data_IF_938263076488
#
_entry.id   IF_938263076488
#
_cell.length_a   1.000
_cell.length_b   1.000
_cell.length_c   1.000
_cell.angle_alpha   90.00
_cell.angle_beta   90.00
_cell.angle_gamma   90.00
#
_symmetry.space_group_name_H-M   'P 1'
#
loop_
_entity.id
_entity.type
_entity.pdbx_description
1 polymer ?
#
# COMPACT_ATOMS: atom_id res chain seq x y z
N UNK A 1 4.54 -1.17 -2.62
CA UNK A 1 4.08 -2.44 -2.41
C UNK A 1 2.38 -2.24 -2.48
N UNK A 2 1.64 -3.44 -2.99
CA UNK A 2 0.06 -3.12 -2.73
C UNK A 2 -0.61 -3.94 -2.35
N UNK A 3 -1.71 -3.87 -2.52
CA UNK A 3 -3.08 -4.69 -1.94
C UNK A 3 -3.33 -5.61 -3.49
N UNK A 4 -3.38 -7.22 -3.30
CA UNK A 4 -3.93 -7.98 -4.41
C UNK A 4 -5.21 -8.11 -4.91
N UNK A 5 -6.08 -7.60 -3.88
CA UNK A 5 -7.45 -7.69 -3.99
C UNK A 5 -8.30 -6.43 -4.40
N UNK A 6 -7.56 -5.42 -5.15
CA UNK A 6 -8.16 -4.70 -5.72
C UNK A 6 -8.17 -5.46 -7.19
N UNK A 7 -7.13 -6.34 -8.31
CA UNK A 7 -7.77 -7.26 -8.63
C UNK A 7 -8.42 -8.91 -8.50
N UNK A 8 -9.62 -8.61 -7.29
CA UNK A 8 -10.31 -10.01 -7.37
C UNK A 8 -11.00 -10.17 -8.60
N UNK A 9 -11.62 -9.32 -9.62
CA UNK A 9 -12.02 -10.10 -10.36
C UNK A 9 -11.29 -11.05 -11.48
N UNK A 10 -9.60 -10.82 -11.55
CA UNK A 10 -8.72 -11.62 -12.28
C UNK A 10 -8.42 -13.07 -11.48
N UNK A 11 -8.96 -13.42 -9.93
CA UNK A 11 -7.65 -14.15 -9.47
C UNK A 11 -8.84 -14.79 -8.31
N UNK A 12 -8.84 -16.06 -7.76
CA UNK A 12 -9.38 -16.87 -6.73
C UNK A 12 -8.44 -18.02 -6.08
N UNK A 13 -8.81 -18.85 -5.11
CA UNK A 13 -8.13 -19.77 -4.67
C UNK A 13 -7.41 -20.73 -5.31
N UNK A 14 -8.11 -20.83 -6.40
CA UNK A 14 -8.18 -22.01 -7.49
C UNK A 14 -7.09 -21.81 -8.74
N UNK A 15 -7.72 -20.14 -9.12
CA UNK A 15 -6.23 -19.59 -9.70
C UNK A 15 -5.99 -18.14 -9.58
N UNK A 16 -4.51 -18.23 -8.35
CA UNK A 16 -4.30 -17.26 -7.99
C UNK A 16 -3.10 -16.28 -9.09
N UNK A 17 -2.93 -15.23 -8.68
CA UNK A 17 -2.28 -14.01 -9.27
C UNK A 17 -1.15 -14.71 -10.29
N UNK A 18 -1.23 -14.59 -11.02
CA UNK A 18 1.01 -14.29 -11.42
C UNK A 18 1.28 -13.42 -12.18
N UNK A 19 2.83 -13.55 -12.28
CA UNK A 19 3.56 -12.22 -12.34
C UNK A 19 3.26 -11.89 -14.10
N UNK A 20 3.08 -13.25 -14.93
CA UNK A 20 2.47 -13.02 -16.33
C UNK A 20 1.10 -12.12 -16.62
N UNK A 21 0.05 -12.60 -15.17
CA UNK A 21 -1.03 -11.85 -15.45
C UNK A 21 -0.97 -10.48 -15.05
N UNK A 22 -0.01 -10.17 -14.23
CA UNK A 22 0.41 -8.74 -13.78
C UNK A 22 1.07 -7.61 -15.19
N UNK A 23 1.64 -8.71 -15.65
CA UNK A 23 2.89 -8.25 -16.69
C UNK A 23 1.99 -7.68 -18.19
N UNK A 24 0.76 -8.35 -18.12
CA UNK A 24 -0.29 -7.85 -19.12
C UNK A 24 -1.10 -6.43 -18.94
N UNK A 25 -0.79 -5.53 -17.77
CA UNK A 25 -1.60 -4.87 -16.72
C UNK A 25 -0.54 -3.89 -17.16
N UNK A 26 -0.60 -2.59 -17.36
CA UNK A 26 -0.07 -1.00 -17.15
C UNK A 26 -0.32 -0.32 -16.06
N UNK A 27 0.56 -0.99 -15.41
CA UNK A 27 0.74 -0.43 -13.91
C UNK A 27 1.42 0.98 -13.76
N UNK A 28 0.64 1.69 -12.50
CA UNK A 28 1.49 3.28 -12.89
C UNK A 28 1.85 3.59 -11.26
N UNK A 29 2.70 4.25 -11.16
CA UNK A 29 2.81 4.76 -9.21
C UNK A 29 3.14 6.02 -9.96
N UNK A 30 2.55 6.65 -8.41
CA UNK A 30 2.94 8.20 -8.34
C UNK A 30 3.89 8.56 -7.78
N UNK A 31 4.92 9.28 -7.82
CA UNK A 31 5.64 9.61 -6.80
C UNK A 31 5.15 11.00 -5.53
N UNK A 32 5.37 10.61 -4.29
CA UNK A 32 5.14 11.60 -3.09
C UNK A 32 5.07 12.84 -2.80
N UNK A 33 6.17 13.21 -4.04
CA UNK A 33 6.95 14.61 -3.65
C UNK A 33 5.74 15.43 -4.61
N UNK A 34 5.05 14.80 -5.47
CA UNK A 34 4.21 14.98 -6.61
C UNK A 34 3.24 15.88 -5.91
N UNK A 35 2.90 15.01 -4.73
CA UNK A 35 1.24 15.28 -3.94
C UNK A 35 1.63 16.05 -3.30
N UNK A 36 2.67 16.04 -2.37
CA UNK A 36 3.58 17.58 -1.69
C UNK A 36 3.40 18.89 -2.58
N UNK A 37 3.88 19.05 -3.52
CA UNK A 37 3.36 20.03 -4.51
C UNK A 37 2.50 20.17 -4.87
N UNK A 38 1.44 19.35 -5.03
CA UNK A 38 0.03 19.92 -5.16
C UNK A 38 -0.63 20.29 -4.09
N UNK A 39 -0.50 19.97 -3.39
CA UNK A 39 -1.32 20.58 -1.92
C UNK A 39 -0.77 21.41 -1.57
N UNK A 40 0.78 22.06 -1.12
CA UNK A 40 0.97 23.21 -0.95
C UNK A 40 0.53 24.06 -1.86
N UNK A 41 0.80 24.26 -2.87
CA UNK A 41 0.03 25.24 -4.06
C UNK A 41 -1.54 25.26 -4.24
N UNK A 42 -1.82 24.46 -3.72
CA UNK A 42 -3.66 24.01 -3.15
C UNK A 42 -3.90 23.87 -4.68
N UNK A 43 -3.08 23.17 -5.69
CA UNK A 43 -3.71 23.20 -7.06
C UNK A 43 -5.47 21.98 -7.36
N UNK A 44 -6.18 22.86 -7.44
CA UNK A 44 -7.84 22.61 -7.63
C UNK A 44 -7.64 21.36 -8.68
N UNK A 45 -6.91 21.48 -10.20
CA UNK A 45 -7.02 20.84 -10.73
C UNK A 45 -5.81 20.18 -11.46
N UNK A 46 -5.04 19.64 -10.52
CA UNK A 46 -3.36 18.98 -10.98
C UNK A 46 -3.79 17.83 -11.57
N UNK A 47 -3.21 17.85 -12.90
CA UNK A 47 -2.71 16.81 -13.36
C UNK A 47 -1.81 15.77 -12.94
N UNK A 48 -2.04 14.96 -12.41
CA UNK A 48 -1.04 14.23 -11.81
C UNK A 48 0.16 13.15 -12.88
N UNK A 49 1.17 13.14 -12.93
CA UNK A 49 1.74 12.51 -13.73
C UNK A 49 2.52 11.13 -13.15
N UNK A 50 2.49 10.05 -13.92
CA UNK A 50 2.29 8.57 -13.75
C UNK A 50 3.70 8.31 -14.20
N UNK A 51 4.54 7.47 -13.46
CA UNK A 51 5.34 6.72 -13.85
C UNK A 51 5.39 5.48 -14.00
N UNK A 52 5.67 3.99 -15.28
CA UNK A 52 4.91 3.27 -15.24
C UNK A 52 6.10 2.26 -14.38
N UNK A 53 5.38 1.54 -13.60
CA UNK A 53 6.07 0.07 -12.58
C UNK A 53 5.86 -1.29 -13.26
N UNK A 54 6.61 -2.53 -13.12
CA UNK A 54 6.65 -3.75 -13.12
C UNK A 54 6.33 -4.60 -11.95
N UNK A 55 5.38 -5.38 -11.87
CA UNK A 55 5.16 -6.12 -10.87
C UNK A 55 6.29 -7.05 -10.96
N UNK A 56 7.21 -7.13 -9.35
CA UNK A 56 8.26 -7.95 -8.97
C UNK A 56 7.55 -9.26 -8.22
N UNK A 57 6.53 -9.16 -7.55
CA UNK A 57 6.54 -10.13 -6.65
C UNK A 57 4.65 -10.56 -6.37
N UNK A 58 4.31 -11.69 -6.18
CA UNK A 58 2.47 -11.08 -5.99
C UNK A 58 2.55 -12.73 -4.98
N UNK A 59 1.53 -12.23 -4.18
CA UNK A 59 0.89 -13.30 -3.22
C UNK A 59 -0.36 -13.09 -2.68
N UNK A 60 -0.99 -13.76 -3.85
CA UNK A 60 -2.57 -13.14 -3.44
C UNK A 60 -3.03 -14.17 -2.14
N UNK A 61 -2.65 -14.99 -1.60
CA UNK A 61 -3.13 -15.52 -0.20
C UNK A 61 -2.28 -14.43 0.76
N UNK A 62 -1.84 -13.81 0.81
CA UNK A 62 -1.11 -12.88 1.52
C UNK A 62 -2.32 -11.49 1.14
N UNK A 63 -2.67 -11.65 0.03
CA UNK A 63 -2.99 -10.30 -0.29
C UNK A 63 -2.04 -8.94 -0.61
N UNK A 64 -1.10 -9.56 -1.26
CA UNK A 64 -0.07 -8.50 -1.88
C UNK A 64 0.66 -8.46 -2.82
N UNK A 65 1.17 -7.74 -3.90
CA UNK A 65 1.70 -7.05 -4.81
C UNK A 65 2.91 -6.65 -4.59
N UNK A 66 4.01 -6.47 -5.39
CA UNK A 66 5.49 -6.17 -5.00
C UNK A 66 5.35 -5.12 -6.44
N UNK A 67 5.98 -3.89 -6.59
CA UNK A 67 5.81 -3.35 -7.18
C UNK A 67 7.65 -2.50 -7.48
N UNK A 68 7.96 -2.49 -8.87
CA UNK A 68 9.73 -1.97 -8.82
C UNK A 68 9.52 -0.52 -9.75
N UNK A 69 10.04 0.12 -9.35
CA UNK A 69 9.60 1.27 -10.65
C UNK A 69 11.70 2.16 -10.96
N UNK A 70 11.70 2.58 -11.70
CA UNK A 70 13.34 3.09 -11.67
C UNK A 70 13.06 4.28 -11.55
N UNK A 71 13.75 4.96 -10.35
CA UNK A 71 13.79 5.96 -9.69
C UNK A 71 13.70 7.16 -11.38
N UNK A 72 14.55 7.02 -11.99
CA UNK A 72 14.80 7.64 -13.24
C UNK A 72 13.33 7.87 -14.03
N UNK A 73 12.10 7.66 -13.58
CA UNK A 73 10.60 7.49 -14.18
C UNK A 73 9.89 8.23 -13.68
N UNK A 74 10.54 8.29 -12.21
CA UNK A 74 9.92 9.30 -11.03
C UNK A 74 9.62 10.53 -11.97
N UNK A 75 8.22 11.23 -11.90
CA UNK A 75 8.04 12.41 -12.76
C UNK A 75 7.70 13.47 -11.50
N UNK A 76 8.79 14.03 -11.64
CA UNK A 76 8.26 15.85 -10.79
C UNK A 76 7.14 16.19 -11.57
N UNK A 77 6.05 17.08 -10.49
CA UNK A 77 5.22 18.06 -10.46
C UNK A 77 5.19 19.05 -11.79
N UNK A 78 6.26 20.00 -10.97
CA UNK A 78 6.84 21.78 -11.69
C UNK A 78 6.82 21.26 -13.49
N UNK A 79 8.15 20.24 -13.79
CA UNK A 79 8.94 19.98 -14.93
C UNK A 79 8.07 18.78 -15.73
N UNK A 80 7.76 18.22 -16.38
CA UNK A 80 8.08 16.81 -17.19
C UNK A 80 9.10 16.32 -16.84
N UNK A 81 10.21 16.96 -16.10
CA UNK A 81 11.15 15.95 -15.60
C UNK A 81 11.06 14.98 -14.78
N UNK A 82 12.15 14.50 -14.19
CA UNK A 82 12.59 13.45 -12.99
C UNK A 82 12.46 14.06 -11.92
N UNK A 83 11.68 13.67 -10.87
CA UNK A 83 11.61 13.71 -9.64
C UNK A 83 13.30 13.69 -8.86
N UNK A 84 13.83 14.72 -8.82
CA UNK A 84 15.56 14.48 -8.38
C UNK A 84 15.12 14.96 -6.87
N UNK A 85 14.34 14.88 -5.70
CA UNK A 85 14.41 14.37 -4.89
C UNK A 85 14.94 13.29 -3.97
N UNK A 86 15.16 13.47 -2.67
CA UNK A 86 15.55 11.66 -1.80
C UNK A 86 14.52 10.88 -1.91
N UNK A 87 14.61 9.51 -2.28
CA UNK A 87 13.33 8.69 -2.17
C UNK A 87 13.61 7.61 -1.11
N UNK A 88 14.23 7.95 0.39
CA UNK A 88 14.60 6.97 1.31
C UNK A 88 13.50 6.25 1.34
N UNK A 89 14.28 4.19 1.83
CA UNK A 89 13.43 3.50 2.02
C UNK A 89 12.57 3.76 3.34
N UNK A 90 11.24 3.39 3.11
CA UNK A 90 10.74 3.34 4.78
C UNK A 90 10.71 1.67 5.15
N UNK A 91 11.05 1.85 6.44
CA UNK A 91 11.75 0.42 7.19
C UNK A 91 9.91 0.14 7.70
N UNK A 92 9.88 -1.59 8.07
CA UNK A 92 8.97 -2.28 8.22
C UNK A 92 8.68 -2.51 9.53
N UNK A 93 8.08 -2.33 10.14
CA UNK A 93 8.47 -2.45 11.67
C UNK A 93 8.51 -3.90 12.10
N UNK A 94 9.96 -4.32 12.91
CA UNK A 94 10.06 -5.48 13.27
C UNK A 94 8.92 -6.15 14.60
N UNK A 95 8.68 -5.18 14.64
CA UNK A 95 7.90 -5.82 15.91
C UNK A 95 6.32 -5.49 15.67
N UNK A 96 5.67 -6.82 16.26
CA UNK A 96 4.04 -7.25 16.70
C UNK A 96 3.39 -5.63 16.75
N UNK A 97 2.29 -5.09 15.85
CA UNK A 97 1.84 -4.06 16.64
C UNK A 97 1.31 -4.11 17.75
N UNK A 98 0.95 -3.06 18.67
CA UNK A 98 0.39 -3.32 19.78
C UNK A 98 -1.17 -2.82 19.87
N UNK A 99 -2.00 -3.46 20.71
CA UNK A 99 -3.68 -2.97 20.64
C UNK A 99 -3.21 -2.03 21.58
N UNK A 100 -4.43 -1.00 20.81
CA UNK A 100 -4.49 0.24 21.74
C UNK A 100 -3.88 1.27 21.49
N UNK A 101 -2.83 1.17 20.61
CA UNK A 101 -1.83 2.40 20.43
C UNK A 101 -2.43 2.79 18.87
N UNK A 102 -1.88 4.02 18.81
CA UNK A 102 -2.40 5.37 17.93
C UNK A 102 -1.63 4.86 16.50
N UNK A 103 -2.14 4.51 15.59
CA UNK A 103 -1.35 4.57 14.19
C UNK A 103 -1.83 5.92 12.90
N UNK A 104 -1.25 5.61 12.10
CA UNK A 104 -1.71 6.61 11.20
C UNK A 104 -1.72 5.93 9.73
N UNK A 105 -2.57 6.50 8.66
CA UNK A 105 -2.55 5.70 7.43
C UNK A 105 -2.16 6.58 6.88
N UNK A 106 -1.45 6.75 5.47
CA UNK A 106 -1.43 7.42 4.23
C UNK A 106 -1.90 7.20 3.04
N UNK A 107 -2.56 7.63 2.95
CA UNK A 107 -3.69 7.17 1.38
C UNK A 107 -3.97 8.26 0.38
N UNK A 108 -4.15 7.76 -0.72
CA UNK A 108 -4.88 8.15 -2.10
C UNK A 108 -6.07 7.85 -2.79
N UNK A 109 -7.39 7.82 -2.24
CA UNK A 109 -8.97 7.99 -2.61
C UNK A 109 -8.91 8.62 -4.05
N UNK A 110 -9.94 8.06 -5.30
CA UNK A 110 -9.90 8.33 -6.15
C UNK A 110 -10.45 9.65 -6.28
N UNK A 111 -10.10 10.27 -7.55
CA UNK A 111 -10.07 11.70 -7.31
C UNK A 111 -10.01 12.59 -6.52
N UNK A 112 -9.20 12.34 -5.54
CA UNK A 112 -8.91 13.33 -3.75
C UNK A 112 -7.64 13.19 -3.68
N UNK A 113 -6.97 14.25 -3.17
CA UNK A 113 -5.60 14.76 -2.78
C UNK A 113 -5.28 13.79 -1.67
N UNK A 114 -4.26 13.36 -1.75
CA UNK A 114 -3.10 12.31 -0.44
C UNK A 114 -4.09 12.52 0.90
N UNK A 115 -4.48 11.79 1.51
CA UNK A 115 -4.86 11.62 2.70
C UNK A 115 -4.40 11.18 3.86
N UNK A 116 -4.24 11.87 5.16
CA UNK A 116 -3.43 11.22 6.01
C UNK A 116 -4.70 10.73 7.37
N UNK A 117 -4.96 9.44 7.61
CA UNK A 117 -5.91 9.06 8.57
C UNK A 117 -5.60 8.56 10.01
N UNK A 118 -6.01 8.78 11.08
CA UNK A 118 -5.08 8.67 12.15
C UNK A 118 -6.67 7.68 13.17
N UNK A 119 -6.14 6.67 14.00
CA UNK A 119 -6.80 5.55 14.33
C UNK A 119 -5.82 4.80 15.56
N UNK A 120 -6.64 3.77 16.46
CA UNK A 120 -6.21 2.84 17.38
C UNK A 120 -6.56 1.39 16.68
N UNK A 121 -5.20 0.86 16.81
CA UNK A 121 -5.15 -0.85 17.12
C UNK A 121 -6.27 -1.41 17.65
N UNK A 122 -6.79 -2.29 17.22
CA UNK A 122 -7.99 -2.66 18.14
C UNK A 122 -7.76 -4.27 18.48
N UNK A 123 -7.40 -4.58 17.18
CA UNK A 123 -7.66 -6.40 17.40
C UNK A 123 -6.00 -7.18 16.29
N UNK A 124 -5.30 -7.36 16.36
CA UNK A 124 -4.57 -8.63 15.87
C UNK A 124 -4.99 -9.84 15.84
N UNK A 125 -5.48 -10.77 14.44
CA UNK A 125 -6.05 -11.98 14.21
C UNK A 125 -6.10 -12.28 13.09
N UNK A 126 -5.57 -13.97 13.18
CA UNK A 126 -5.33 -14.74 11.43
C UNK A 126 -6.99 -14.43 10.96
N UNK A 127 -7.06 -14.56 9.94
CA UNK A 127 -8.05 -14.99 9.09
C UNK A 127 -7.88 -15.97 8.09
N UNK A 128 -8.29 -17.52 8.91
CA UNK A 128 -7.88 -18.67 8.28
C UNK A 128 -9.62 -19.05 8.07
N UNK A 129 -10.03 -18.74 6.76
CA UNK A 129 -11.32 -18.82 6.62
C UNK A 129 -12.16 -19.33 5.05
N UNK A 130 -12.85 -20.00 5.07
CA UNK A 130 -13.06 -20.04 3.15
C UNK A 130 -13.62 -19.11 2.50
N UNK A 131 -12.58 -18.51 2.16
CA UNK A 131 -12.79 -17.56 1.40
C UNK A 131 -13.06 -17.65 -0.43
N UNK A 132 -13.30 -17.23 -1.09
CA UNK A 132 -13.17 -17.43 -2.45
C UNK A 132 -11.99 -16.86 -2.89
N UNK A 133 -11.15 -16.33 -2.29
CA UNK A 133 -9.78 -15.92 -2.63
C UNK A 133 -8.62 -16.79 -1.80
N UNK A 134 -9.11 -17.30 -1.20
CA UNK A 134 -8.18 -18.02 -0.68
C UNK A 134 -7.21 -17.80 0.30
N UNK A 135 -7.18 -16.50 0.92
CA UNK A 135 -6.57 -15.61 2.13
C UNK A 135 -6.12 -16.61 3.50
N UNK A 136 -4.94 -16.59 3.49
CA UNK A 136 -4.65 -17.18 5.17
C UNK A 136 -3.34 -16.84 4.97
N UNK A 137 -3.63 -15.33 6.13
CA UNK A 137 -3.16 -14.18 6.70
C UNK A 137 -3.66 -13.31 7.87
N UNK A 138 -2.69 -12.88 8.76
CA UNK A 138 -2.81 -12.42 9.75
C UNK A 138 -3.50 -10.77 9.49
N UNK A 139 -4.22 -10.27 10.32
CA UNK A 139 -4.80 -9.17 9.51
C UNK A 139 -4.64 -7.97 11.01
N UNK A 140 -4.36 -6.62 11.32
CA UNK A 140 -4.58 -6.06 12.08
C UNK A 140 -6.05 -5.00 12.04
N UNK A 141 -7.00 -5.40 13.14
CA UNK A 141 -8.10 -4.54 12.62
C UNK A 141 -7.67 -2.96 13.20
N UNK A 142 -8.43 -1.94 12.57
CA UNK A 142 -8.13 -0.34 13.49
C UNK A 142 -9.54 0.40 13.00
N UNK A 143 -9.49 1.17 14.92
CA UNK A 143 -10.84 2.34 14.23
C UNK A 143 -9.89 3.39 13.18
N UNK A 144 -10.41 2.74 12.12
CA UNK A 144 -10.10 4.44 11.31
C UNK A 144 -11.26 3.81 9.83
N UNK A 145 -11.64 5.34 9.68
CA UNK A 145 -12.09 5.50 8.54
C UNK A 145 -11.11 5.44 7.44
N UNK A 146 -11.97 4.64 6.27
CA UNK A 146 -11.38 4.22 4.77
C UNK A 146 -11.74 4.96 3.64
N UNK A 147 -11.49 6.11 2.85
CA UNK A 147 -11.94 6.01 1.79
C UNK A 147 -11.91 4.85 0.85
N UNK A 148 -12.78 5.07 -0.17
CA UNK A 148 -13.13 4.15 -1.41
C UNK A 148 -11.47 4.21 -2.02
N UNK A 149 -10.99 3.09 -2.67
CA UNK A 149 -9.53 3.16 -3.32
C UNK A 149 -8.56 3.50 -2.59
N UNK A 150 -8.56 3.77 -1.23
CA UNK A 150 -6.99 3.62 -0.57
C UNK A 150 -6.71 2.12 -0.14
N UNK A 151 -6.97 1.01 -0.60
CA UNK A 151 -6.47 0.03 -0.58
C UNK A 151 -4.92 -0.09 -1.20
N UNK A 152 -4.12 -0.91 -0.40
CA UNK A 152 -2.70 -1.25 -0.57
C UNK A 152 -2.10 0.30 0.54
N UNK A 153 -2.68 1.51 0.88
CA UNK A 153 -1.96 2.13 1.60
C UNK A 153 -1.30 1.77 2.86
N UNK A 154 0.31 2.04 2.93
CA UNK A 154 0.53 1.99 4.76
C UNK A 154 0.02 2.76 5.59
N UNK A 155 -0.17 1.61 6.54
CA UNK A 155 -0.60 2.08 7.75
C UNK A 155 1.06 2.24 8.75
N UNK A 156 1.35 3.36 9.80
CA UNK A 156 2.75 3.93 10.53
C UNK A 156 2.39 3.53 11.82
N UNK A 157 3.47 2.97 12.43
CA UNK A 157 3.27 3.19 14.12
C UNK A 157 4.05 4.40 14.51
N UNK A 158 3.75 4.93 15.55
CA UNK A 158 4.51 6.68 15.92
C UNK A 158 6.05 6.29 15.51
N UNK A 159 6.65 5.40 15.40
CA UNK A 159 7.99 5.79 14.84
C UNK A 159 8.14 5.82 13.46
N UNK A 160 7.07 5.85 12.94
CA UNK A 160 7.00 6.43 11.20
C UNK A 160 7.85 4.95 10.47
N UNK A 161 7.40 3.77 11.08
CA UNK A 161 7.80 2.09 10.81
C UNK A 161 6.10 1.77 10.05
N UNK A 162 6.46 0.91 9.24
CA UNK A 162 5.47 0.54 8.38
C UNK A 162 4.53 -0.83 8.99
N UNK A 163 3.32 -1.11 9.65
CA UNK A 163 2.83 -1.79 10.67
C UNK A 163 1.60 -2.82 9.70
N UNK A 164 1.40 -2.31 8.63
CA UNK A 164 0.64 -2.95 8.18
C UNK A 164 0.37 -2.24 6.51
N UNK A 165 -0.39 -3.37 5.48
CA UNK A 165 -1.19 -2.59 4.16
C UNK A 165 -2.57 -2.88 4.09
N UNK A 166 -3.41 -1.59 3.88
CA UNK A 166 -4.95 -1.30 4.28
C UNK A 166 -5.32 -2.36 2.90
N UNK A 167 -6.07 -3.65 3.47
CA UNK A 167 -6.69 -4.34 2.92
C UNK A 167 -8.30 -3.89 2.80
N UNK A 168 -9.30 -3.24 3.19
CA UNK A 168 -10.65 -2.91 2.84
C UNK A 168 -11.15 -2.57 4.37
N UNK A 169 -12.16 -2.13 4.17
CA UNK A 169 -13.26 -2.01 5.70
C UNK A 169 -14.02 -3.20 6.00
N UNK A 170 -13.59 -3.18 7.52
CA UNK A 170 -14.72 -4.39 8.27
C UNK A 170 -16.30 -3.81 8.18
N UNK A 171 -16.30 -2.27 8.71
CA UNK A 171 -17.35 -1.23 8.85
C UNK A 171 -17.55 -0.67 8.44
N UNK A 172 -18.00 0.56 8.36
CA UNK A 172 -18.07 2.41 8.59
C UNK A 172 -17.15 2.57 9.53
N UNK A 173 -16.94 2.06 10.38
CA UNK A 173 -15.36 2.81 11.59
C UNK A 173 -14.32 1.39 11.71
N UNK A 174 -14.52 0.59 11.14
CA UNK A 174 -13.11 -0.65 11.20
C UNK A 174 -12.57 -0.87 9.83
N UNK A 175 -11.51 -0.32 9.89
CA UNK A 175 -10.54 -1.03 8.25
C UNK A 175 -9.90 -2.18 9.24
N UNK A 176 -9.23 -2.73 7.57
CA UNK A 176 -8.57 -4.17 7.95
C UNK A 176 -7.26 -4.08 7.00
N UNK A 177 -6.10 -4.10 8.10
CA UNK A 177 -4.57 -3.89 7.37
C UNK A 177 -4.10 -5.46 7.08
N UNK A 178 -3.28 -5.62 6.11
CA UNK A 178 -2.33 -7.27 5.95
C UNK A 178 -1.47 -6.62 7.05
N UNK A 179 -0.91 -7.32 8.02
CA UNK A 179 -0.03 -7.04 9.00
C UNK A 179 2.00 -7.08 8.29
N UNK A 180 2.00 -6.09 8.94
CA UNK A 180 3.89 -6.10 8.42
C UNK A 180 4.43 -7.62 8.77
N UNK A 181 4.66 -8.18 9.74
CA UNK A 181 4.73 -9.29 9.09
C UNK A 181 4.66 -10.39 8.27
N UNK A 182 3.98 -10.05 7.07
CA UNK A 182 4.04 -10.83 5.93
C UNK A 182 4.33 -9.73 4.60
N UNK A 183 5.20 -8.70 4.94
CA UNK A 183 5.85 -7.94 4.11
C UNK A 183 7.07 -8.01 4.06
N UNK A 184 7.84 -8.50 5.31
CA UNK A 184 9.04 -8.66 5.82
C UNK A 184 9.80 -9.49 4.50
N UNK A 185 9.13 -10.55 3.95
CA UNK A 185 9.20 -11.53 3.13
C UNK A 185 9.68 -11.36 2.28
N UNK A 186 9.32 -9.89 1.55
CA UNK A 186 9.89 -9.11 0.48
C UNK A 186 11.07 -8.13 0.41
N UNK A 187 10.94 -7.93 1.25
CA UNK A 187 12.52 -6.77 1.71
C UNK A 187 13.61 -7.59 2.25
N UNK A 188 14.21 -8.23 1.39
CA UNK A 188 15.63 -9.14 1.86
C UNK A 188 16.18 -7.47 1.91
N UNK A 189 17.17 -7.16 3.19
CA UNK A 189 18.59 -6.45 3.10
C UNK A 189 18.96 -6.57 1.84
N UNK A 190 19.25 -4.95 1.38
CA UNK A 190 20.57 -4.76 0.54
C UNK A 190 21.55 -5.43 1.09
N UNK A 191 22.30 -6.74 0.63
CA UNK A 191 23.47 -6.78 1.19
C UNK A 191 24.31 -5.59 0.54
N UNK A 192 25.33 -5.32 1.25
CA UNK A 192 26.05 -3.86 0.69
C UNK A 192 26.89 -4.51 -0.25
N UNK A 193 26.78 -4.15 -1.31
CA UNK A 193 27.07 -3.69 -2.87
C UNK A 193 28.20 -2.65 -2.35
#
# INVERSE_FOLDING_TARGET
>A
MTSAHGLNHLFDASRPLTLETLGMMDITVLCDHQEEVIQEARLVNAVRKYATARAEGVNSNKDTIVLSVDSINLKNYSDDGVCVQAHPPIDISPNTPIVGRQCMMVSWPSNMPRMVSMGEIVSSRGIGMQNPFGYNMTVLEVDMRTEESSSGAPLFNSNGEVIGILQGSLSRTRSIFVTGSHLHGWVQPADDA
#
